data_IF_986847235110
#
_entry.id   IF_986847235110
#
_cell.length_a   1.000
_cell.length_b   1.000
_cell.length_c   1.000
_cell.angle_alpha   90.00
_cell.angle_beta   90.00
_cell.angle_gamma   90.00
#
_symmetry.space_group_name_H-M   'P 1'
#
loop_
_entity.id
_entity.type
_entity.pdbx_description
1 polymer ?
#
# COMPACT_ATOMS: atom_id res chain seq x y z
N UNK A 1 -8.81 11.65 8.30
CA UNK A 1 -8.43 11.75 7.52
C UNK A 1 -7.96 12.94 6.98
N UNK A 2 -6.48 13.21 7.45
CA UNK A 2 -5.35 14.15 6.91
C UNK A 2 -5.03 14.45 5.02
N UNK A 3 -5.21 13.58 4.39
CA UNK A 3 -5.81 13.62 3.17
C UNK A 3 -6.96 14.34 2.54
N UNK A 4 -8.17 14.36 3.28
CA UNK A 4 -9.14 14.41 2.92
C UNK A 4 -9.05 16.41 3.63
N UNK A 5 -8.42 16.06 4.43
CA UNK A 5 -8.34 17.47 5.05
C UNK A 5 -7.85 18.88 3.95
N UNK A 6 -6.31 18.23 3.33
CA UNK A 6 -6.01 18.70 2.24
C UNK A 6 -6.64 19.18 0.99
N UNK A 7 -7.30 17.88 0.48
CA UNK A 7 -8.25 18.03 -0.48
C UNK A 7 -7.34 17.32 -1.06
N UNK A 8 -6.56 16.66 -1.13
CA UNK A 8 -6.21 15.37 -1.76
C UNK A 8 -5.84 13.68 -1.15
N UNK A 9 -6.80 12.87 -1.71
CA UNK A 9 -6.98 11.40 -1.44
C UNK A 9 -5.55 10.60 -2.14
N UNK A 10 -4.80 10.06 -1.86
CA UNK A 10 -3.91 9.23 -2.42
C UNK A 10 -4.59 7.97 -3.36
N UNK A 11 -5.80 7.71 -3.24
CA UNK A 11 -6.53 6.82 -3.67
C UNK A 11 -7.90 6.56 -3.72
N UNK A 12 -8.85 6.76 -4.38
CA UNK A 12 -10.44 6.53 -4.39
C UNK A 12 -10.46 5.11 -5.07
N UNK A 13 -10.61 4.52 -4.19
CA UNK A 13 -11.25 2.86 -4.41
C UNK A 13 -12.64 3.05 -5.81
N UNK A 14 -11.96 2.48 -6.89
CA UNK A 14 -13.36 2.67 -7.99
C UNK A 14 -14.33 1.93 -7.06
N UNK A 15 -14.76 0.52 -6.72
CA UNK A 15 -15.93 0.65 -6.35
C UNK A 15 -16.78 1.35 -5.30
N UNK A 16 -16.15 2.33 -4.66
CA UNK A 16 -16.56 2.93 -3.46
C UNK A 16 -16.43 4.69 -3.55
N UNK A 17 -16.20 4.96 -4.69
CA UNK A 17 -15.86 6.16 -4.90
C UNK A 17 -16.98 7.16 -6.11
N UNK A 18 -17.53 8.01 -5.86
CA UNK A 18 -18.53 8.92 -6.31
C UNK A 18 -18.02 10.31 -7.35
N UNK A 19 -17.84 10.39 -8.33
CA UNK A 19 -17.45 11.23 -9.61
C UNK A 19 -17.85 12.53 -9.81
N UNK A 20 -17.81 13.11 -9.86
CA UNK A 20 -18.64 14.60 -10.76
C UNK A 20 -17.80 14.17 -12.15
N UNK A 21 -19.30 13.83 -12.73
CA UNK A 21 -18.91 13.62 -14.71
C UNK A 21 -17.91 14.43 -15.15
N UNK A 22 -18.21 16.19 -14.77
CA UNK A 22 -17.20 17.07 -15.07
C UNK A 22 -16.11 17.12 -15.11
N UNK A 23 -15.83 16.77 -13.93
CA UNK A 23 -14.27 16.55 -12.96
C UNK A 23 -13.66 15.69 -14.09
N UNK A 24 -14.13 14.11 -13.64
CA UNK A 24 -13.41 13.28 -14.66
C UNK A 24 -12.87 12.73 -16.08
N UNK A 25 -14.28 13.93 -16.89
CA UNK A 25 -14.32 13.68 -18.29
C UNK A 25 -13.08 14.47 -18.57
N UNK A 26 -12.33 14.00 -19.72
CA UNK A 26 -10.94 14.17 -20.42
C UNK A 26 -10.03 13.74 -20.21
N UNK A 27 -8.50 14.39 -19.89
CA UNK A 27 -7.59 13.30 -19.64
C UNK A 27 -7.54 12.49 -18.61
N UNK A 28 -7.92 12.90 -16.85
CA UNK A 28 -8.43 11.62 -16.21
C UNK A 28 -8.70 10.51 -16.42
N UNK A 29 -9.96 10.78 -17.20
CA UNK A 29 -10.67 9.28 -17.77
C UNK A 29 -9.71 8.88 -18.61
N UNK A 30 -8.72 9.14 -19.58
CA UNK A 30 -8.21 8.84 -20.49
C UNK A 30 -6.92 7.82 -19.69
N UNK A 31 -6.57 8.91 -18.88
CA UNK A 31 -5.50 8.46 -17.81
C UNK A 31 -5.50 6.75 -17.24
N UNK A 32 -6.87 7.15 -16.72
CA UNK A 32 -7.56 5.73 -15.57
C UNK A 32 -7.27 4.62 -17.05
N UNK A 33 -8.08 4.63 -18.13
CA UNK A 33 -8.60 3.52 -18.81
C UNK A 33 -7.00 2.98 -20.28
N UNK A 34 -6.13 3.98 -20.05
CA UNK A 34 -4.70 3.91 -20.78
C UNK A 34 -4.24 2.22 -20.60
N UNK A 35 -4.40 1.94 -19.48
CA UNK A 35 -4.03 0.19 -19.75
C UNK A 35 -5.06 -0.95 -20.63
N UNK A 36 -6.07 0.09 -20.94
CA UNK A 36 -6.97 -1.03 -21.60
C UNK A 36 -7.03 -0.46 -23.03
N UNK A 37 -6.13 0.89 -23.36
CA UNK A 37 -6.20 1.11 -24.52
C UNK A 37 -4.79 1.10 -25.06
N UNK A 38 -3.77 1.13 -24.53
CA UNK A 38 -2.28 0.66 -24.84
C UNK A 38 -1.54 -0.85 -24.66
N UNK A 39 -1.23 -1.19 -25.59
CA UNK A 39 -0.49 -2.04 -25.37
C UNK A 39 0.42 -2.37 -24.40
N UNK A 40 0.91 -3.77 -23.36
CA UNK A 40 1.76 -3.51 -22.73
C UNK A 40 3.24 -2.94 -23.34
N UNK A 41 3.43 -3.99 -24.48
CA UNK A 41 4.90 -3.58 -24.63
C UNK A 41 5.27 -2.08 -24.88
N UNK A 42 4.32 -1.31 -24.91
CA UNK A 42 4.64 0.38 -25.31
C UNK A 42 4.34 0.86 -23.77
N UNK A 43 3.78 0.57 -23.17
CA UNK A 43 3.59 1.16 -21.50
C UNK A 43 5.24 1.00 -21.04
N UNK A 44 5.91 -0.48 -21.42
CA UNK A 44 7.15 -0.24 -20.43
C UNK A 44 6.47 -1.02 -19.15
N UNK A 45 7.39 -1.53 -18.27
CA UNK A 45 7.55 -1.88 -17.08
C UNK A 45 6.83 -1.06 -16.18
N UNK A 46 7.59 0.31 -15.58
CA UNK A 46 7.34 1.11 -15.01
C UNK A 46 6.11 1.45 -14.88
N UNK A 47 5.55 1.94 -16.21
CA UNK A 47 3.88 2.45 -16.52
C UNK A 47 2.89 1.19 -16.12
N UNK A 48 3.54 -0.15 -16.87
CA UNK A 48 2.73 -1.51 -16.77
C UNK A 48 2.57 -0.90 -14.97
N UNK A 49 3.57 -1.44 -14.06
CA UNK A 49 3.19 -1.86 -12.51
C UNK A 49 2.70 -0.30 -12.06
N UNK A 50 2.52 1.24 -12.39
CA UNK A 50 1.99 2.29 -12.11
C UNK A 50 0.25 1.94 -12.45
N UNK A 51 0.31 1.43 -13.63
CA UNK A 51 -1.16 1.03 -13.93
C UNK A 51 -2.12 -0.04 -12.78
N UNK A 52 -1.70 -0.55 -12.67
CA UNK A 52 -2.18 -1.93 -11.64
C UNK A 52 -2.70 -0.68 -10.38
N UNK A 53 -2.45 0.31 -10.28
CA UNK A 53 -3.41 1.38 -9.43
C UNK A 53 -4.00 2.97 -9.98
N UNK A 54 -4.68 2.42 -11.03
CA UNK A 54 -5.37 3.27 -11.73
C UNK A 54 -6.07 4.33 -10.94
N UNK A 55 -6.74 4.14 -9.65
CA UNK A 55 -7.52 4.68 -9.50
C UNK A 55 -6.73 5.68 -8.39
N UNK A 56 -5.40 5.32 -8.23
CA UNK A 56 -4.08 6.31 -7.56
C UNK A 56 -3.83 7.71 -8.86
N UNK A 57 -3.66 7.20 -9.77
CA UNK A 57 -3.26 8.09 -11.14
C UNK A 57 -4.19 9.31 -11.37
N UNK A 58 -5.74 8.63 -11.48
CA UNK A 58 -6.76 9.23 -11.52
C UNK A 58 -6.83 10.27 -10.60
N UNK A 59 -6.20 10.24 -9.41
CA UNK A 59 -6.86 11.04 -8.29
C UNK A 59 -5.90 12.09 -8.55
N UNK A 60 -4.52 11.95 -9.24
CA UNK A 60 -3.19 12.80 -9.67
C UNK A 60 -3.62 14.08 -10.76
N UNK A 61 -4.36 12.94 -11.50
CA UNK A 61 -5.01 14.01 -12.64
C UNK A 61 -5.94 14.80 -12.07
N UNK A 62 -6.87 14.30 -11.64
CA UNK A 62 -8.66 15.31 -10.96
C UNK A 62 -7.19 16.48 -10.19
N UNK A 63 -6.86 16.18 -8.87
CA UNK A 63 -6.01 17.58 -8.54
C UNK A 63 -4.82 18.21 -9.27
N UNK A 64 -4.19 17.78 -9.98
CA UNK A 64 -3.19 18.56 -11.08
C UNK A 64 -3.52 19.14 -11.98
N UNK A 65 -5.23 19.39 -12.41
CA UNK A 65 -6.24 19.07 -13.79
C UNK A 65 -5.78 20.81 -14.33
N UNK A 66 -5.49 21.10 -15.32
CA UNK A 66 -5.44 22.21 -15.55
C UNK A 66 -6.29 23.34 -15.58
N UNK A 67 -6.09 24.32 -14.96
CA UNK A 67 -7.34 25.42 -14.43
C UNK A 67 -8.35 25.17 -13.85
N UNK A 68 -7.95 23.93 -12.93
CA UNK A 68 -9.40 23.50 -12.01
C UNK A 68 -8.70 23.61 -10.75
N UNK A 69 -9.66 23.32 -10.00
CA UNK A 69 -9.09 23.29 -8.43
C UNK A 69 -10.39 22.19 -7.70
N UNK A 70 -10.03 21.12 -8.31
CA UNK A 70 -10.69 19.90 -8.27
C UNK A 70 -10.03 19.05 -6.60
N UNK A 71 -11.04 18.68 -5.41
CA UNK A 71 -10.50 18.29 -4.84
C UNK A 71 -11.07 17.01 -3.88
N UNK A 72 -11.10 16.09 -3.27
CA UNK A 72 -11.24 14.70 -2.85
C UNK A 72 -11.45 14.64 -1.44
N UNK A 73 -12.77 14.27 -1.10
CA UNK A 73 -13.32 14.33 0.18
C UNK A 73 -13.34 13.05 1.02
N UNK A 74 -13.16 12.29 2.07
CA UNK A 74 -13.68 11.05 2.75
C UNK A 74 -15.07 11.18 3.40
N UNK A 75 -15.67 10.91 2.65
CA UNK A 75 -17.27 10.76 4.02
C UNK A 75 -17.09 9.27 4.43
N UNK A 76 -16.81 9.63 5.75
CA UNK A 76 -16.86 8.54 6.84
C UNK A 76 -18.03 7.64 6.99
N UNK A 77 -19.38 8.51 7.16
CA UNK A 77 -20.81 7.90 7.16
C UNK A 77 -21.39 6.72 6.01
N UNK A 78 -20.45 6.86 4.32
CA UNK A 78 -20.41 6.13 3.52
C UNK A 78 -20.14 4.84 3.98
N UNK A 79 -20.67 4.18 4.26
CA UNK A 79 -20.12 2.73 4.42
C UNK A 79 -20.44 1.69 3.27
N UNK A 80 -19.47 1.15 2.68
CA UNK A 80 -19.41 0.23 1.61
C UNK A 80 -19.05 -1.26 1.92
N UNK A 81 -19.78 -2.87 1.91
CA UNK A 81 -19.54 -4.12 2.31
C UNK A 81 -18.87 -4.39 0.71
N UNK A 82 -17.70 -5.63 1.15
CA UNK A 82 -16.55 -6.18 0.12
C UNK A 82 -16.24 -7.68 0.71
N UNK A 83 -16.01 -8.55 -0.29
CA UNK A 83 -15.96 -9.74 -0.11
C UNK A 83 -14.00 -9.45 -0.08
N UNK A 84 -13.59 -10.55 1.01
CA UNK A 84 -12.30 -10.50 1.63
C UNK A 84 -11.55 -11.62 0.66
N UNK A 85 -10.48 -11.80 0.23
CA UNK A 85 -9.86 -13.28 -0.11
C UNK A 85 -10.23 -14.08 1.03
N UNK A 86 -10.55 -15.36 0.16
CA UNK A 86 -10.66 -15.94 1.10
C UNK A 86 -9.62 -17.47 1.10
N UNK A 87 -8.71 -17.36 0.42
CA UNK A 87 -7.51 -17.92 0.18
C UNK A 87 -6.36 -17.26 0.02
N UNK A 88 -5.31 -17.83 0.49
CA UNK A 88 -3.77 -17.30 0.98
C UNK A 88 -3.08 -17.13 -0.97
N UNK A 89 -3.72 -17.42 -1.44
CA UNK A 89 -3.04 -17.25 -3.20
C UNK A 89 -3.42 -16.20 -3.77
N UNK A 90 -5.08 -15.80 -3.64
CA UNK A 90 -6.08 -14.52 -3.57
C UNK A 90 -4.94 -13.37 -3.35
N UNK A 91 -4.95 -13.97 -1.80
CA UNK A 91 -4.34 -12.84 -1.10
C UNK A 91 -2.94 -11.99 -1.28
N UNK A 92 -2.12 -13.05 -1.48
CA UNK A 92 -0.85 -13.01 -2.40
C UNK A 92 -0.77 -12.34 -3.29
N UNK A 93 -1.58 -12.49 -3.84
CA UNK A 93 -1.63 -12.28 -5.53
C UNK A 93 -2.36 -10.27 -5.43
N UNK A 94 -3.32 -10.17 -4.36
CA UNK A 94 -4.07 -9.00 -3.91
C UNK A 94 -2.50 -7.96 -3.69
N UNK A 95 -2.16 -8.69 -2.53
CA UNK A 95 -1.17 -7.74 -1.95
C UNK A 95 -0.03 -7.59 -3.09
N UNK A 96 0.94 -8.38 -3.40
CA UNK A 96 1.38 -7.86 -4.77
C UNK A 96 0.89 -6.45 -5.58
N UNK A 97 -0.14 -6.80 -6.52
CA UNK A 97 -0.57 -5.98 -6.99
C UNK A 97 -0.89 -3.92 -6.65
N UNK A 98 -1.19 -4.47 -5.32
CA UNK A 98 -1.80 -3.13 -4.51
C UNK A 98 0.17 -2.55 -3.80
N UNK A 99 0.90 -3.30 -3.35
CA UNK A 99 2.46 -3.01 -3.30
C UNK A 99 2.55 -2.21 -4.10
N UNK A 100 3.16 -3.16 -5.64
CA UNK A 100 3.86 -2.26 -6.36
C UNK A 100 2.90 -1.28 -7.07
N UNK A 101 1.94 -1.69 -7.64
CA UNK A 101 1.17 -0.19 -7.85
C UNK A 101 1.09 0.92 -7.34
N UNK A 102 0.75 0.72 -5.99
CA UNK A 102 0.99 1.95 -4.97
C UNK A 102 2.58 2.44 -4.86
N UNK A 103 3.73 1.93 -4.93
CA UNK A 103 4.94 2.72 -4.80
C UNK A 103 4.87 3.08 -6.03
N UNK A 104 4.86 2.51 -7.67
CA UNK A 104 4.96 3.30 -8.41
C UNK A 104 4.09 4.37 -9.20
N UNK A 105 2.66 4.41 -8.61
CA UNK A 105 1.70 5.62 -8.54
C UNK A 105 2.66 6.86 -7.95
N UNK A 106 2.88 6.13 -6.68
CA UNK A 106 3.45 7.26 -5.46
C UNK A 106 4.52 7.76 -6.13
N UNK A 107 5.66 7.01 -6.64
CA UNK A 107 6.88 7.87 -7.68
C UNK A 107 6.55 8.57 -8.38
N UNK A 108 5.37 7.99 -9.53
CA UNK A 108 4.74 9.27 -10.11
C UNK A 108 4.48 10.59 -9.84
N UNK A 109 3.31 10.16 -8.87
CA UNK A 109 2.84 11.59 -8.13
C UNK A 109 3.78 12.20 -7.60
N UNK A 110 4.81 12.11 -6.96
CA UNK A 110 6.36 12.54 -6.40
C UNK A 110 6.73 13.10 -7.57
N UNK A 111 6.88 12.58 -8.45
CA UNK A 111 7.91 13.31 -9.66
C UNK A 111 7.22 14.06 -10.53
N UNK A 112 6.03 13.94 -10.58
CA UNK A 112 5.02 15.15 -11.33
C UNK A 112 4.07 16.16 -10.47
N UNK A 113 4.79 16.18 -9.64
CA UNK A 113 3.75 17.40 -8.09
C UNK A 113 4.19 18.59 -8.65
N UNK A 114 5.12 19.03 -9.23
CA UNK A 114 5.15 20.46 -10.17
C UNK A 114 4.22 20.76 -10.83
N UNK A 115 3.28 20.34 -11.17
CA UNK A 115 1.75 20.18 -12.10
C UNK A 115 0.75 20.74 -11.56
N UNK A 116 0.81 20.26 -10.12
CA UNK A 116 -0.14 20.98 -8.70
C UNK A 116 0.33 22.35 -8.60
N UNK A 117 1.51 22.82 -8.63
CA UNK A 117 1.77 24.13 -9.05
C UNK A 117 1.36 24.65 -10.25
N UNK A 118 2.21 24.33 -11.37
CA UNK A 118 1.98 25.20 -12.51
C UNK A 118 0.70 24.98 -13.51
N UNK A 119 0.08 23.98 -13.33
CA UNK A 119 -1.37 23.47 -13.78
C UNK A 119 -2.71 23.79 -13.69
N UNK A 120 -2.47 23.64 -12.05
CA UNK A 120 -3.94 23.71 -11.37
C UNK A 120 -3.83 25.29 -10.57
N UNK A 121 -5.43 25.46 -10.95
CA UNK A 121 -6.03 26.49 -9.90
C UNK A 121 -6.58 26.61 -8.36
N UNK A 122 -5.26 26.27 -7.76
CA UNK A 122 -5.70 25.93 -6.64
C UNK A 122 -4.90 27.51 -5.96
N UNK A 123 -6.05 27.57 -5.03
CA UNK A 123 -5.60 28.92 -4.00
C UNK A 123 -3.84 28.16 -2.95
N UNK A 124 -3.13 30.05 -2.81
CA UNK A 124 -1.93 29.81 -2.58
C UNK A 124 -1.87 28.95 -1.14
N UNK A 125 -3.02 29.26 0.08
CA UNK A 125 -3.26 28.32 1.42
C UNK A 125 -3.47 26.87 0.96
N UNK A 126 -4.50 26.56 -0.08
CA UNK A 126 -4.36 25.22 -0.54
C UNK A 126 -3.08 24.45 -0.99
N UNK A 127 -2.17 24.84 -1.63
CA UNK A 127 -1.10 24.59 -2.29
C UNK A 127 -0.16 24.90 -1.03
N UNK A 128 0.09 25.36 -0.33
CA UNK A 128 0.90 25.04 0.60
C UNK A 128 0.60 23.88 1.88
N UNK A 129 -0.63 23.53 1.89
CA UNK A 129 -1.67 22.49 2.68
C UNK A 129 -0.26 21.03 1.76
N UNK A 130 -1.03 21.61 0.57
CA UNK A 130 -0.43 20.18 -0.30
C UNK A 130 1.05 19.66 -0.29
N UNK A 131 1.76 20.55 -0.11
CA UNK A 131 3.07 21.10 -0.18
C UNK A 131 3.74 20.43 1.10
N UNK A 132 2.77 20.31 2.44
CA UNK A 132 3.08 19.37 3.50
C UNK A 132 2.55 18.06 3.49
N UNK A 133 1.68 17.69 2.79
CA UNK A 133 1.10 16.46 2.44
C UNK A 133 2.23 15.62 1.67
N UNK A 134 2.70 16.39 0.64
CA UNK A 134 3.65 16.01 -0.49
C UNK A 134 5.26 15.83 0.01
N UNK A 135 5.44 16.75 1.36
CA UNK A 135 6.70 16.40 2.30
C UNK A 135 6.45 15.07 2.68
N UNK A 136 5.31 14.78 3.46
CA UNK A 136 4.83 13.79 4.36
C UNK A 136 5.21 12.47 3.13
N UNK A 137 4.09 12.50 2.43
CA UNK A 137 3.99 11.95 1.26
C UNK A 137 5.16 10.65 0.81
N UNK A 138 6.11 11.67 0.37
CA UNK A 138 8.00 11.81 0.16
C UNK A 138 8.94 10.77 0.97
N UNK A 139 8.21 11.67 2.52
CA UNK A 139 9.25 10.92 3.63
C UNK A 139 8.44 9.46 3.71
N UNK A 140 7.05 8.99 3.92
CA UNK A 140 6.32 8.27 3.91
C UNK A 140 7.36 7.08 2.46
N UNK A 141 7.46 7.03 1.55
CA UNK A 141 8.02 6.43 0.53
C UNK A 141 9.42 6.03 1.00
N UNK A 142 10.19 6.95 1.37
CA UNK A 142 11.28 7.04 1.84
C UNK A 142 11.87 6.14 2.77
N UNK A 143 11.42 6.12 3.75
CA UNK A 143 10.55 5.12 4.90
C UNK A 143 10.54 3.70 4.85
N UNK A 144 9.54 3.66 3.89
CA UNK A 144 8.74 2.51 3.11
C UNK A 144 9.91 1.69 2.14
N UNK A 145 10.54 2.60 1.66
CA UNK A 145 11.86 1.80 0.88
C UNK A 145 13.30 1.03 1.63
N UNK A 146 13.31 1.81 2.74
CA UNK A 146 13.88 1.23 3.29
C UNK A 146 13.32 -0.23 5.00
N UNK A 147 12.43 0.11 4.83
CA UNK A 147 11.63 -0.77 5.92
C UNK A 147 12.01 -2.27 6.23
N UNK A 148 12.19 -2.85 5.34
CA UNK A 148 12.90 -4.42 5.87
C UNK A 148 14.07 -4.03 6.61
N UNK A 149 14.95 -3.09 6.18
CA UNK A 149 16.17 -2.69 7.16
C UNK A 149 15.72 -2.56 8.50
N UNK A 150 15.00 -1.05 8.39
CA UNK A 150 14.41 -0.53 9.69
C UNK A 150 13.59 -1.53 10.86
N UNK A 151 13.02 -2.51 10.03
CA UNK A 151 12.72 -4.02 10.69
C UNK A 151 13.17 -5.03 11.03
N UNK A 152 14.55 -5.10 10.83
CA UNK A 152 15.67 -5.92 10.82
C UNK A 152 16.52 -5.34 11.87
N UNK A 153 16.61 -4.15 12.02
CA UNK A 153 17.43 -2.99 12.78
C UNK A 153 16.69 -3.35 14.61
N UNK A 154 15.30 -2.86 14.11
CA UNK A 154 14.53 -2.82 15.42
C UNK A 154 14.39 -4.03 16.45
N UNK A 155 14.25 -5.45 15.55
CA UNK A 155 14.95 -6.96 15.94
C UNK A 155 15.78 -6.52 16.29
N UNK A 156 17.32 -6.78 15.65
CA UNK A 156 18.36 -6.69 16.12
C UNK A 156 18.90 -6.01 17.21
N UNK A 157 18.80 -4.86 17.41
CA UNK A 157 18.94 -4.21 18.37
C UNK A 157 17.79 -4.41 19.81
N UNK A 158 17.07 -4.73 19.37
CA UNK A 158 16.14 -4.58 20.98
C UNK A 158 15.82 -6.06 21.09
N UNK A 159 16.22 -7.23 20.34
CA UNK A 159 15.94 -8.83 20.74
C UNK A 159 17.16 -9.46 20.84
N UNK A 160 18.49 -9.29 19.90
CA UNK A 160 19.46 -10.01 20.09
C UNK A 160 20.55 -9.18 20.74
N UNK A 161 20.49 -7.89 20.69
CA UNK A 161 21.81 -6.96 21.63
C UNK A 161 21.06 -6.75 23.02
N UNK A 162 19.66 -6.47 22.87
CA UNK A 162 19.01 -6.32 24.08
C UNK A 162 19.15 -7.91 25.27
N UNK A 163 18.96 -9.10 24.76
CA UNK A 163 19.15 -10.32 25.42
C UNK A 163 20.42 -10.60 25.94
N UNK A 164 21.57 -9.90 24.85
CA UNK A 164 22.85 -10.39 25.01
C UNK A 164 23.29 -9.67 26.43
N UNK A 165 23.39 -8.33 26.12
CA UNK A 165 23.96 -7.00 26.89
C UNK A 165 22.86 -7.29 28.54
N UNK A 166 21.96 -7.79 28.55
CA UNK A 166 21.28 -8.06 29.79
C UNK A 166 20.08 -6.67 29.55
N UNK A 167 20.00 -5.89 28.71
CA UNK A 167 19.35 -4.62 28.40
C UNK A 167 17.92 -4.58 28.63
N UNK A 168 17.34 -5.92 28.51
CA UNK A 168 15.57 -6.35 28.90
C UNK A 168 15.25 -5.67 30.32
N UNK A 169 15.91 -5.57 31.31
CA UNK A 169 15.50 -5.43 32.73
C UNK A 169 14.55 -5.74 33.31
N UNK A 170 13.32 -6.50 32.27
CA UNK A 170 12.56 -7.40 33.20
C UNK A 170 12.93 -9.20 33.18
N UNK A 171 13.40 -9.45 32.19
CA UNK A 171 14.38 -10.78 32.46
C UNK A 171 15.35 -10.90 32.90
N UNK A 172 16.01 -11.20 33.77
CA UNK A 172 17.33 -11.11 34.28
C UNK A 172 18.13 -12.19 33.42
N UNK A 173 18.86 -11.66 32.88
CA UNK A 173 19.67 -12.99 31.62
C UNK A 173 20.86 -12.93 32.07
N UNK A 174 21.59 -12.07 32.84
CA UNK A 174 22.51 -12.64 34.03
C UNK A 174 23.07 -13.72 34.29
N UNK A 175 21.87 -14.43 34.15
CA UNK A 175 22.12 -15.98 35.01
C UNK A 175 22.31 -16.94 33.74
N UNK A 176 21.91 -16.23 32.83
CA UNK A 176 21.79 -17.32 31.45
C UNK A 176 23.47 -17.24 30.97
N UNK A 177 24.19 -18.42 30.70
CA UNK A 177 25.85 -18.44 30.39
C UNK A 177 25.75 -18.07 29.30
N UNK A 178 27.32 -16.98 29.06
CA UNK A 178 27.23 -16.35 27.50
C UNK A 178 27.84 -17.45 26.66
N UNK A 179 28.00 -18.19 26.98
CA UNK A 179 28.06 -19.57 25.36
C UNK A 179 26.21 -19.44 25.14
N UNK A 180 26.03 -19.73 26.35
CA UNK A 180 24.36 -20.00 25.75
C UNK A 180 23.00 -18.80 25.55
N UNK A 181 23.93 -17.52 25.91
CA UNK A 181 23.32 -16.59 24.84
C UNK A 181 23.84 -16.75 23.41
N UNK A 182 25.24 -16.31 23.41
CA UNK A 182 25.41 -16.47 21.98
C UNK A 182 24.92 -18.01 21.17
N UNK A 183 24.84 -19.02 21.63
CA UNK A 183 24.03 -20.15 20.45
C UNK A 183 22.17 -19.62 20.06
N UNK A 184 21.37 -18.96 21.16
CA UNK A 184 20.52 -18.40 21.15
C UNK A 184 20.48 -17.71 20.24
N UNK A 185 21.10 -16.37 19.60
CA UNK A 185 21.43 -15.69 18.91
C UNK A 185 21.96 -15.91 17.75
N UNK A 186 22.47 -17.00 18.15
CA UNK A 186 23.40 -17.15 16.13
C UNK A 186 21.93 -18.60 15.87
N UNK A 187 21.29 -19.17 16.61
CA UNK A 187 20.23 -19.60 15.74
C UNK A 187 19.17 -18.90 15.35
N UNK A 188 18.74 -18.05 16.36
CA UNK A 188 17.84 -16.48 15.90
C UNK A 188 18.46 -16.32 14.54
N UNK A 189 20.00 -15.59 14.85
CA UNK A 189 20.04 -15.63 13.36
C UNK A 189 20.02 -16.21 12.52
N UNK A 190 20.18 -17.59 12.08
CA UNK A 190 20.17 -18.19 10.96
C UNK A 190 19.01 -18.55 10.96
N UNK A 191 18.00 -18.44 11.58
CA UNK A 191 16.21 -18.67 11.25
C UNK A 191 15.86 -18.01 10.40
N UNK A 192 16.37 -16.21 11.40
CA UNK A 192 16.01 -15.26 10.77
C UNK A 192 16.40 -15.05 9.49
N UNK A 193 18.17 -15.18 8.77
CA UNK A 193 18.57 -15.22 8.08
C UNK A 193 18.23 -16.17 7.04
N UNK A 194 18.26 -17.41 6.95
CA UNK A 194 17.53 -18.32 6.86
C UNK A 194 15.88 -18.14 5.86
N UNK A 195 14.85 -17.71 7.18
CA UNK A 195 13.99 -17.58 6.76
C UNK A 195 13.85 -16.06 5.34
N UNK A 196 14.25 -15.39 5.40
CA UNK A 196 14.60 -14.36 4.62
C UNK A 196 15.24 -14.69 3.43
N UNK A 197 16.43 -15.50 3.37
CA UNK A 197 16.95 -16.61 2.22
C UNK A 197 15.75 -17.19 1.32
N UNK A 198 15.37 -18.35 2.23
CA UNK A 198 14.41 -18.98 1.61
C UNK A 198 12.80 -17.84 1.20
N UNK A 199 12.70 -16.51 1.58
CA UNK A 199 12.00 -15.88 0.93
C UNK A 199 12.28 -15.12 -0.49
N UNK A 200 13.59 -14.76 -0.48
CA UNK A 200 14.15 -14.22 -1.86
C UNK A 200 14.40 -15.80 -2.82
N UNK A 201 14.58 -16.46 -2.60
CA UNK A 201 14.85 -18.05 -3.53
C UNK A 201 13.54 -18.75 -3.88
N UNK A 202 12.32 -18.38 -2.90
CA UNK A 202 11.07 -19.02 -3.13
C UNK A 202 10.28 -17.69 -3.61
N UNK A 203 10.33 -16.42 -3.49
CA UNK A 203 10.43 -15.01 -3.99
C UNK A 203 10.31 -15.40 -5.63
N UNK A 204 11.51 -15.74 -6.13
CA UNK A 204 12.03 -15.71 -7.29
C UNK A 204 11.76 -17.41 -8.18
N UNK A 205 11.37 -17.94 -7.21
CA UNK A 205 11.39 -19.46 -8.49
C UNK A 205 9.93 -20.21 -8.43
N UNK A 206 8.68 -20.04 -7.18
CA UNK A 206 7.79 -20.87 -6.61
C UNK A 206 6.72 -20.89 -6.32
N UNK A 207 5.53 -20.80 -6.71
CA UNK A 207 4.06 -20.53 -6.21
C UNK A 207 3.97 -21.10 -4.87
N UNK A 208 3.68 -20.53 -3.50
CA UNK A 208 3.87 -20.82 -2.43
C UNK A 208 2.32 -21.63 -2.12
N UNK A 209 2.94 -23.39 -1.95
CA UNK A 209 1.71 -24.11 -1.33
C UNK A 209 2.22 -24.67 0.38
N UNK A 210 1.35 -24.21 1.19
CA UNK A 210 1.44 -24.56 2.71
C UNK A 210 2.39 -24.03 3.30
N UNK A 211 2.05 -23.11 4.10
CA UNK A 211 2.42 -23.07 5.59
C UNK A 211 0.90 -22.89 6.37
N UNK A 212 1.08 -22.93 7.74
CA UNK A 212 -0.23 -23.03 8.75
C UNK A 212 0.82 -22.69 10.36
N UNK A 213 0.69 -21.41 10.85
CA UNK A 213 1.11 -21.41 12.13
C UNK A 213 0.01 -20.63 13.01
N UNK A 214 -0.01 -21.20 14.41
CA UNK A 214 -0.46 -20.73 15.76
C UNK A 214 0.15 -19.91 16.61
N UNK A 215 -0.10 -18.86 17.17
CA UNK A 215 -0.56 -18.01 17.91
C UNK A 215 -0.31 -18.27 19.39
N UNK A 216 0.64 -18.28 20.67
CA UNK A 216 0.36 -18.00 21.61
C UNK A 216 1.49 -17.32 22.30
N UNK A 217 2.24 -16.32 22.95
CA UNK A 217 1.25 -15.62 24.12
C UNK A 217 1.79 -13.88 24.23
N UNK A 218 1.07 -13.50 24.91
CA UNK A 218 1.48 -11.77 24.77
C UNK A 218 0.63 -11.75 26.18
N UNK A 219 1.32 -11.33 27.95
CA UNK A 219 0.80 -10.98 28.47
C UNK A 219 1.49 -10.62 29.73
N UNK A 220 3.00 -10.38 29.26
CA UNK A 220 3.97 -9.66 29.79
C UNK A 220 4.71 -8.64 29.52
N UNK A 221 4.09 -7.41 28.79
CA UNK A 221 4.51 -6.46 28.73
C UNK A 221 4.73 -4.69 29.15
N UNK A 222 3.48 -5.04 30.78
CA UNK A 222 3.11 -3.93 30.84
C UNK A 222 3.66 -3.19 32.15
N UNK A 223 4.65 -3.72 32.95
CA UNK A 223 5.17 -3.53 34.61
C UNK A 223 6.35 -2.40 33.99
N UNK A 224 6.94 -1.98 33.37
CA UNK A 224 8.25 -1.37 33.70
C UNK A 224 8.33 0.22 32.46
N UNK A 225 7.70 0.81 31.93
CA UNK A 225 7.76 2.14 31.39
C UNK A 225 7.89 3.06 32.31
N UNK A 226 9.24 3.61 31.93
CA UNK A 226 9.51 5.16 32.49
C UNK A 226 8.57 6.15 31.48
N UNK A 227 8.26 7.45 32.01
CA UNK A 227 7.56 8.11 31.53
C UNK A 227 7.79 9.33 30.16
N UNK A 228 8.66 8.86 29.51
CA UNK A 228 9.43 9.51 28.51
C UNK A 228 9.05 8.24 27.55
N UNK A 229 9.07 6.91 27.94
CA UNK A 229 8.95 5.66 27.31
C UNK A 229 7.51 5.73 27.10
N UNK A 230 7.05 5.80 27.87
CA UNK A 230 5.14 5.64 27.88
C UNK A 230 4.78 6.51 27.50
N UNK A 231 5.30 7.74 27.07
CA UNK A 231 4.82 9.01 26.23
C UNK A 231 5.43 8.62 24.72
N UNK A 232 6.69 8.15 24.47
CA UNK A 232 6.51 7.54 23.03
C UNK A 232 5.71 6.25 22.95
N UNK A 233 5.62 5.64 23.82
CA UNK A 233 4.43 4.44 23.17
C UNK A 233 3.28 4.87 23.35
N UNK A 234 2.57 5.64 24.02
CA UNK A 234 1.57 6.14 23.89
C UNK A 234 1.40 6.63 22.58
N UNK A 235 2.62 7.70 22.11
CA UNK A 235 2.73 8.28 20.65
C UNK A 235 2.44 7.38 19.71
N UNK A 236 2.99 6.32 19.68
CA UNK A 236 3.07 4.88 18.60
C UNK A 236 2.16 4.03 18.62
N UNK A 237 1.67 3.76 19.66
CA UNK A 237 0.68 2.80 19.48
C UNK A 237 -0.69 3.71 19.96
N UNK A 238 -0.68 4.17 21.32
CA UNK A 238 -1.89 4.94 21.63
C UNK A 238 -2.56 5.71 20.55
N UNK A 239 -1.63 6.36 20.03
CA UNK A 239 -2.57 7.32 18.76
C UNK A 239 -3.52 6.65 17.88
N UNK A 240 -3.20 5.22 17.66
CA UNK A 240 -4.35 4.77 16.80
C UNK A 240 -5.61 4.28 18.00
N UNK A 241 -5.49 4.32 19.43
CA UNK A 241 -6.77 4.11 19.93
C UNK A 241 -7.31 5.27 20.36
N UNK A 242 -6.31 6.68 20.34
CA UNK A 242 -7.23 7.70 20.57
C UNK A 242 -7.72 8.27 19.28
N UNK A 243 -7.04 8.20 18.13
CA UNK A 243 -7.93 8.78 17.04
C UNK A 243 -9.42 7.54 16.73
N UNK A 244 -9.12 6.33 16.88
CA UNK A 244 -10.15 5.79 17.00
C UNK A 244 -11.20 5.95 17.98
N UNK A 245 -11.27 6.40 19.13
CA UNK A 245 -12.07 7.18 19.95
C UNK A 245 -12.79 7.74 19.88
N UNK A 246 -11.67 9.18 19.85
CA UNK A 246 -12.43 10.75 18.95
C UNK A 246 -13.37 10.21 17.95
N UNK A 247 -13.46 9.42 17.05
CA UNK A 247 -13.86 8.76 16.02
C UNK A 247 -15.03 8.05 16.14
N UNK A 248 -15.14 7.42 17.97
CA UNK A 248 -16.09 6.51 18.18
C UNK A 248 -16.07 5.31 17.58
N UNK A 249 -14.86 4.49 17.12
CA UNK A 249 -14.82 3.06 16.35
C UNK A 249 -13.40 2.43 16.96
N UNK A 250 -13.52 2.86 18.17
CA UNK A 250 -12.51 2.04 19.30
C UNK A 250 -12.46 0.58 19.06
N UNK A 251 -14.16 0.30 19.50
CA UNK A 251 -14.15 -1.38 19.10
C UNK A 251 -13.11 -1.98 17.79
N UNK A 252 -12.51 -1.48 16.36
CA UNK A 252 -12.00 -1.61 15.23
C UNK A 252 -10.74 -2.05 15.44
N UNK A 253 -10.18 -1.38 16.48
CA UNK A 253 -8.60 -1.41 17.07
C UNK A 253 -8.39 -2.36 17.97
N UNK A 254 -9.57 -2.39 18.73
CA UNK A 254 -9.38 -3.19 19.98
C UNK A 254 -8.92 -4.62 19.59
N UNK A 255 -10.24 -5.00 18.50
CA UNK A 255 -10.54 -6.33 18.01
C UNK A 255 -9.12 -7.05 17.22
N UNK A 256 -8.77 -6.01 16.50
CA UNK A 256 -7.82 -6.49 15.50
C UNK A 256 -6.59 -6.40 15.70
N UNK A 257 -5.81 -5.60 16.86
CA UNK A 257 -4.46 -4.72 17.57
C UNK A 257 -3.70 -6.32 17.30
N UNK A 258 -3.52 -7.13 18.08
CA UNK A 258 -2.99 -8.19 18.32
C UNK A 258 -2.72 -8.98 17.29
N UNK A 259 -3.68 -9.25 16.34
CA UNK A 259 -3.74 -10.28 15.07
C UNK A 259 -3.04 -9.38 13.99
N UNK A 260 -3.21 -8.05 14.06
CA UNK A 260 -2.51 -7.07 13.42
C UNK A 260 -0.70 -6.62 13.66
N UNK A 261 -0.57 -7.25 14.89
CA UNK A 261 0.31 -6.88 15.50
C UNK A 261 1.57 -7.98 14.85
N UNK A 262 0.76 -9.50 15.12
CA UNK A 262 1.27 -10.83 14.93
C UNK A 262 1.76 -10.92 13.32
N UNK A 263 0.35 -10.04 12.55
CA UNK A 263 1.32 -10.02 11.00
C UNK A 263 2.00 -8.98 10.58
N UNK A 264 2.67 -8.45 11.69
CA UNK A 264 3.48 -7.43 10.86
C UNK A 264 5.00 -7.89 10.36
N UNK A 265 5.60 -8.68 11.11
CA UNK A 265 6.85 -9.75 10.09
C UNK A 265 6.51 -9.89 8.70
N UNK A 266 4.79 -10.43 8.35
CA UNK A 266 4.36 -11.28 7.16
C UNK A 266 4.24 -10.08 6.66
N UNK A 267 3.49 -8.87 7.06
CA UNK A 267 3.35 -7.49 5.51
C UNK A 267 4.83 -6.79 5.67
N UNK A 268 5.50 -6.39 6.47
CA UNK A 268 6.97 -6.26 6.10
C UNK A 268 8.02 -6.89 5.64
N UNK A 269 8.10 -8.08 5.54
CA UNK A 269 9.61 -8.62 5.45
C UNK A 269 8.56 -10.01 3.95
N UNK A 270 7.77 -10.61 4.17
CA UNK A 270 7.48 -11.65 2.99
C UNK A 270 6.72 -10.92 1.98
N UNK A 271 5.76 -10.43 2.04
CA UNK A 271 4.75 -9.34 1.15
C UNK A 271 5.21 -9.19 0.63
N UNK A 272 6.48 -7.59 1.67
CA UNK A 272 7.17 -6.81 0.37
C UNK A 272 8.12 -7.23 -0.55
N UNK A 273 9.17 -8.21 -0.04
CA UNK A 273 9.99 -9.45 -0.43
C UNK A 273 9.18 -9.58 -1.87
N UNK A 274 8.11 -10.34 -1.59
CA UNK A 274 7.64 -11.21 -2.81
C UNK A 274 6.96 -9.75 -3.59
N UNK A 275 6.73 -9.20 -3.20
CA UNK A 275 5.67 -8.03 -4.17
C UNK A 275 7.28 -7.64 -5.39
N UNK A 276 8.29 -7.67 -4.40
CA UNK A 276 9.51 -7.03 -5.27
C UNK A 276 9.70 -7.84 -6.48
N UNK A 277 10.01 -9.48 -5.91
CA UNK A 277 10.69 -10.34 -6.39
C UNK A 277 9.53 -10.35 -8.13
N UNK A 278 8.13 -9.57 -7.92
CA UNK A 278 7.44 -10.61 -8.87
C UNK A 278 6.92 -9.29 -9.62
N UNK A 279 8.01 -8.23 -9.81
CA UNK A 279 7.55 -6.79 -10.55
C UNK A 279 7.38 -7.01 -12.58
N UNK A 280 7.71 -8.03 -12.70
CA UNK A 280 7.64 -8.31 -13.97
C UNK A 280 6.10 -9.16 -14.37
N UNK A 281 5.46 -9.43 -13.22
CA UNK A 281 4.01 -10.00 -13.13
C UNK A 281 3.11 -8.76 -12.87
N UNK A 282 2.38 -8.29 -14.15
CA UNK A 282 1.60 -7.20 -14.26
C UNK A 282 0.40 -8.17 -14.39
N UNK A 283 0.25 -9.41 -14.19
CA UNK A 283 -1.59 -9.86 -14.24
C UNK A 283 -2.74 -9.40 -13.35
N UNK A 284 -3.59 -8.99 -13.81
CA UNK A 284 -4.54 -8.64 -12.92
C UNK A 284 -6.20 -9.23 -13.59
N UNK A 285 -6.12 -10.10 -12.10
CA UNK A 285 -7.58 -10.92 -11.96
C UNK A 285 -8.65 -10.32 -12.60
N UNK A 286 -9.35 -10.29 -13.26
CA UNK A 286 -10.86 -10.52 -14.14
C UNK A 286 -10.44 -8.75 -15.00
N UNK A 287 -9.66 -8.30 -15.21
CA UNK A 287 -9.43 -7.87 -16.71
C UNK A 287 -9.20 -8.90 -17.98
N UNK A 288 -9.83 -9.29 -18.15
CA UNK A 288 -10.27 -10.21 -19.34
C UNK A 288 -8.80 -9.70 -20.39
N UNK A 289 -7.65 -10.53 -20.62
CA UNK A 289 -6.61 -10.23 -21.32
C UNK A 289 -6.58 -11.86 -21.85
N UNK A 290 -6.78 -12.65 -20.81
CA UNK A 290 -6.77 -13.91 -21.60
C UNK A 290 -7.80 -14.16 -22.20
N UNK A 291 -7.49 -14.83 -23.64
CA UNK A 291 -8.56 -14.86 -24.69
C UNK A 291 -9.28 -13.51 -25.38
N UNK A 292 -8.47 -12.87 -25.85
CA UNK A 292 -9.11 -12.07 -27.23
C UNK A 292 -9.10 -12.83 -28.23
N UNK A 293 -9.66 -13.93 -27.85
CA UNK A 293 -10.83 -15.01 -29.23
C UNK A 293 -11.38 -14.14 -29.60
N UNK A 294 -11.40 -12.66 -30.87
CA UNK A 294 -12.11 -11.85 -31.47
C UNK A 294 -12.83 -12.41 -31.80
N UNK A 295 -14.45 -11.75 -31.33
CA UNK A 295 -15.69 -11.57 -32.15
C UNK A 295 -14.99 -10.84 -33.75
N UNK A 296 -13.96 -11.58 -34.31
CA UNK A 296 -14.43 -11.86 -35.98
C UNK A 296 -15.70 -12.05 -36.57
N UNK A 297 -15.95 -11.53 -37.09
CA UNK A 297 -17.08 -12.24 -38.30
C UNK A 297 -17.10 -13.60 -38.06
N UNK A 298 -17.88 -14.22 -37.86
CA UNK A 298 -18.13 -15.65 -38.34
C UNK A 298 -18.10 -15.84 -39.47
N UNK A 299 -16.99 -16.50 -40.44
CA UNK A 299 -17.00 -16.27 -41.88
C UNK A 299 -18.06 -16.95 -42.51
N UNK A 300 -18.90 -16.35 -42.99
CA UNK A 300 -19.61 -16.94 -43.88
C UNK A 300 -19.25 -17.64 -45.21
N UNK A 301 -20.24 -18.58 -45.24
CA UNK A 301 -19.35 -19.24 -45.77
C UNK A 301 -19.69 -18.94 -48.08
N UNK A 302 -18.66 -18.41 -48.18
CA UNK A 302 -18.15 -18.06 -49.52
C UNK A 302 -17.26 -19.07 -50.07
N UNK A 303 -17.50 -19.34 -51.42
CA UNK A 303 -16.97 -20.06 -52.10
C UNK A 303 -15.68 -19.23 -52.85
N UNK A 304 -14.31 -19.13 -51.72
CA UNK A 304 -13.46 -18.43 -51.84
C UNK A 304 -11.92 -19.48 -52.60
N UNK A 305 -11.38 -19.17 -53.68
CA UNK A 305 -10.32 -19.85 -53.83
C UNK A 305 -9.33 -20.60 -53.03
N UNK A 306 -9.00 -21.85 -52.96
CA UNK A 306 -7.91 -22.59 -52.21
C UNK A 306 -6.61 -21.19 -51.44
N UNK A 307 -5.97 -20.24 -52.58
CA UNK A 307 -4.91 -19.46 -52.36
C UNK A 307 -5.16 -18.74 -51.47
N UNK A 308 -6.23 -18.31 -51.63
CA UNK A 308 -6.69 -16.86 -50.94
C UNK A 308 -7.06 -17.10 -49.09
N UNK A 309 -7.13 -18.49 -49.29
CA UNK A 309 -7.15 -18.98 -47.77
C UNK A 309 -5.96 -19.52 -47.40
N UNK A 310 -5.46 -19.82 -48.16
CA UNK A 310 -3.62 -20.49 -47.64
C UNK A 310 -2.90 -19.47 -47.26
N UNK A 311 -2.90 -18.36 -48.10
CA UNK A 311 -2.32 -16.79 -47.97
C UNK A 311 -3.02 -16.09 -46.79
N UNK A 312 -4.17 -16.11 -46.33
CA UNK A 312 -4.95 -15.43 -45.38
C UNK A 312 -4.35 -16.39 -44.15
N UNK A 313 -4.42 -17.59 -43.70
CA UNK A 313 -3.39 -19.08 -42.77
C UNK A 313 -2.08 -18.07 -42.16
N UNK A 314 -1.73 -18.18 -43.55
CA UNK A 314 0.66 -17.43 -43.63
C UNK A 314 0.26 -16.56 -42.97
N UNK A 315 -0.61 -15.59 -43.53
CA UNK A 315 -0.73 -14.23 -42.78
C UNK A 315 -0.93 -14.19 -41.28
N UNK A 316 -2.29 -14.92 -41.09
CA UNK A 316 -2.38 -15.38 -39.62
C UNK A 316 -1.26 -15.72 -38.71
N UNK A 317 -0.37 -16.84 -39.30
CA UNK A 317 0.64 -17.25 -38.77
C UNK A 317 2.17 -16.64 -38.38
N UNK A 318 2.47 -15.94 -39.33
CA UNK A 318 3.20 -14.64 -39.65
C UNK A 318 2.83 -13.45 -38.44
N UNK A 319 1.45 -13.02 -38.39
CA UNK A 319 1.15 -12.02 -36.81
C UNK A 319 1.33 -12.83 -35.83
N UNK A 320 1.02 -14.06 -35.70
CA UNK A 320 1.27 -14.75 -34.27
C UNK A 320 2.57 -14.95 -33.80
N UNK A 321 3.49 -14.88 -35.13
CA UNK A 321 4.64 -15.25 -34.47
C UNK A 321 5.75 -13.57 -34.50
N UNK A 322 4.92 -12.99 -34.86
CA UNK A 322 5.25 -11.25 -34.54
C UNK A 322 5.12 -11.45 -33.34
N UNK A 323 4.06 -11.43 -33.21
CA UNK A 323 3.39 -11.13 -31.92
C UNK A 323 3.78 -11.92 -30.26
N UNK A 324 3.69 -12.96 -30.76
CA UNK A 324 4.86 -14.06 -29.83
C UNK A 324 6.15 -13.57 -29.53
N UNK A 325 6.67 -13.12 -30.65
CA UNK A 325 7.94 -12.03 -30.61
C UNK A 325 8.61 -10.87 -29.46
N UNK A 326 7.02 -10.06 -30.02
CA UNK A 326 7.22 -9.16 -28.91
C UNK A 326 6.92 -9.02 -27.76
N UNK A 327 6.13 -9.75 -27.33
CA UNK A 327 6.09 -10.67 -25.91
C UNK A 327 6.87 -11.50 -25.05
N UNK A 328 7.60 -12.11 -25.83
CA UNK A 328 9.06 -12.58 -25.23
C UNK A 328 9.91 -11.54 -25.22
N UNK A 329 10.33 -10.50 -25.93
CA UNK A 329 11.00 -9.45 -25.58
C UNK A 329 10.70 -8.67 -24.67
N UNK A 330 9.29 -8.45 -24.75
CA UNK A 330 8.83 -7.54 -23.43
C UNK A 330 8.88 -8.10 -22.36
N UNK A 331 8.60 -9.43 -22.37
CA UNK A 331 8.92 -10.36 -21.02
C UNK A 331 10.49 -10.44 -20.61
N UNK A 332 11.52 -10.78 -21.27
CA UNK A 332 12.64 -10.58 -21.30
C UNK A 332 13.16 -9.03 -20.27
N UNK A 333 13.03 -7.76 -20.85
CA UNK A 333 12.80 -6.25 -20.37
C UNK A 333 12.27 -6.35 -19.52
N UNK A 334 10.93 -6.96 -18.82
CA UNK A 334 10.57 -6.74 -17.57
C UNK A 334 10.74 -7.61 -16.79
N UNK A 335 11.74 -8.74 -16.69
CA UNK A 335 12.25 -9.65 -16.06
C UNK A 335 13.64 -9.06 -15.54
N UNK A 336 14.45 -8.37 -16.31
CA UNK A 336 15.54 -7.32 -16.48
C UNK A 336 15.30 -6.27 -15.83
N UNK A 337 13.76 -5.36 -15.76
CA UNK A 337 13.33 -4.17 -15.08
C UNK A 337 13.86 -4.50 -13.36
N UNK A 338 12.93 -5.70 -13.46
CA UNK A 338 12.88 -6.41 -11.81
C UNK A 338 13.77 -7.40 -11.13
N UNK A 339 14.82 -8.01 -12.28
CA UNK A 339 16.30 -7.86 -11.60
C UNK A 339 16.97 -6.63 -10.38
N UNK A 340 17.38 -5.89 -11.99
CA UNK A 340 17.96 -4.51 -11.82
C UNK A 340 17.55 -3.24 -10.52
N UNK A 341 15.66 -3.88 -10.02
CA UNK A 341 15.60 -2.97 -9.41
C UNK A 341 15.63 -3.55 -8.24
N UNK A 342 15.49 -5.19 -7.91
CA UNK A 342 15.14 -5.87 -6.84
C UNK A 342 16.53 -5.67 -6.00
N UNK A 343 17.90 -5.82 -7.09
CA UNK A 343 19.55 -6.12 -6.24
C UNK A 343 19.11 -4.41 -6.50
N UNK A 344 19.13 -3.68 -6.78
CA UNK A 344 19.49 -2.46 -6.40
C UNK A 344 18.53 -2.27 -4.51
N UNK A 345 17.59 -2.00 -4.26
CA UNK A 345 16.61 -2.17 -3.46
C UNK A 345 17.00 -3.02 -2.00
N UNK A 346 17.85 -4.84 -2.57
CA UNK A 346 18.58 -5.06 -1.58
C UNK A 346 19.95 -4.10 -1.90
N UNK A 347 20.47 -4.28 -1.89
CA UNK A 347 21.70 -3.37 -1.78
C UNK A 347 21.62 -2.10 -1.01
N UNK A 348 20.78 -1.31 -1.54
CA UNK A 348 20.22 -0.19 -0.36
C UNK A 348 19.78 -0.47 0.70
N UNK A 349 18.83 -1.53 1.21
CA UNK A 349 18.09 -2.49 2.89
C UNK A 349 19.85 -2.55 3.64
N UNK A 350 20.61 -3.77 2.87
CA UNK A 350 22.05 -4.11 3.36
C UNK A 350 22.78 -2.98 3.55
N UNK A 351 22.84 -1.98 2.44
CA UNK A 351 23.90 -0.77 3.03
C UNK A 351 23.38 -0.24 3.63
N UNK A 352 22.19 0.28 4.01
CA UNK A 352 21.39 1.02 5.25
C UNK A 352 21.77 0.40 6.48
N UNK A 353 21.33 -0.84 6.63
CA UNK A 353 21.47 -2.07 7.68
C UNK A 353 22.63 -2.01 8.24
N UNK A 354 24.06 -2.44 7.39
CA UNK A 354 24.81 -1.97 7.45
C UNK A 354 26.03 -1.05 8.16
N UNK A 355 25.71 0.02 7.35
CA UNK A 355 26.09 1.45 7.62
C UNK A 355 25.44 1.98 9.57
N UNK A 356 24.27 1.17 9.86
CA UNK A 356 23.47 1.60 11.15
C UNK A 356 24.56 1.16 12.26
N UNK A 357 25.17 -0.48 12.13
CA UNK A 357 25.20 -1.66 12.87
C UNK A 357 27.01 -1.45 12.78
N UNK A 358 27.82 -0.32 12.05
CA UNK A 358 28.74 -0.36 11.89
C UNK A 358 28.71 1.45 13.07
N UNK A 359 28.46 2.55 12.38
CA UNK A 359 28.36 3.68 13.09
C UNK A 359 27.49 4.43 14.29
N UNK A 360 26.82 3.35 14.54
CA UNK A 360 25.80 3.31 15.61
C UNK A 360 26.55 2.43 16.97
N UNK A 361 27.33 2.86 17.37
CA UNK A 361 28.42 2.34 18.45
C UNK A 361 28.59 3.92 19.04
N UNK A 362 27.67 3.98 20.10
CA UNK A 362 28.51 4.57 21.49
C UNK A 362 30.09 4.36 22.37
N UNK A 363 30.91 4.76 21.43
CA UNK A 363 32.56 3.94 22.47
C UNK A 363 32.51 4.65 24.18
N UNK A 364 31.69 5.50 24.56
CA UNK A 364 31.87 5.73 26.04
C UNK A 364 30.70 5.14 27.10
N UNK A 365 30.45 4.08 26.16
CA UNK A 365 29.20 3.46 26.93
C UNK A 365 29.01 1.83 26.66
N UNK A 366 29.63 1.48 25.42
CA UNK A 366 29.66 0.45 24.65
C UNK A 366 28.39 0.27 24.31
N UNK A 367 27.36 0.71 24.41
CA UNK A 367 25.83 0.60 24.06
C UNK A 367 25.88 1.27 22.29
N UNK A 368 25.01 0.07 21.42
CA UNK A 368 24.88 -0.35 20.37
C UNK A 368 23.50 0.12 19.77
N UNK A 369 23.37 0.81 18.75
CA UNK A 369 22.16 1.47 18.02
C UNK A 369 20.71 1.82 19.11
N UNK A 370 21.37 2.35 20.37
CA UNK A 370 20.55 3.39 20.98
C UNK A 370 20.37 4.77 19.89
N UNK A 371 21.14 5.13 19.36
CA UNK A 371 20.65 6.15 18.80
C UNK A 371 20.12 6.60 17.71
N UNK A 372 19.83 5.35 16.89
CA UNK A 372 18.95 4.61 15.69
C UNK A 372 17.46 4.67 16.15
N UNK A 373 17.87 3.46 17.14
CA UNK A 373 16.61 3.26 17.91
C UNK A 373 15.56 4.50 18.09
N UNK A 374 16.13 5.67 19.00
CA UNK A 374 15.80 6.98 19.47
C UNK A 374 15.06 7.67 18.22
N UNK A 375 16.16 7.73 16.83
CA UNK A 375 16.12 8.13 16.09
C UNK A 375 14.56 8.06 15.19
N UNK A 376 14.35 6.23 15.10
CA UNK A 376 13.34 5.81 14.68
C UNK A 376 12.12 5.93 14.92
N UNK A 377 12.00 5.92 16.70
CA UNK A 377 11.09 5.74 16.99
C UNK A 377 10.19 7.52 17.42
N UNK A 378 11.35 8.74 17.41
CA UNK A 378 10.64 9.56 17.48
C UNK A 378 9.71 9.81 15.53
N UNK A 379 10.83 9.59 14.37
CA UNK A 379 10.20 9.83 13.64
C UNK A 379 8.51 8.78 13.27
N UNK A 380 8.23 7.99 13.75
CA UNK A 380 7.40 6.90 13.61
C UNK A 380 6.64 8.03 14.82
N UNK A 381 6.43 8.33 15.64
CA UNK A 381 5.75 9.48 16.45
C UNK A 381 5.29 10.30 15.78
N UNK A 382 6.42 11.34 15.39
CA UNK A 382 6.52 12.39 14.70
C UNK A 382 4.70 12.25 13.58
N UNK A 383 5.61 11.17 12.65
CA UNK A 383 4.46 10.19 11.77
C UNK A 383 2.74 10.10 12.55
N UNK A 384 2.81 9.96 13.13
CA UNK A 384 1.47 8.92 13.81
C UNK A 384 1.02 10.78 14.03
N UNK A 385 1.56 11.57 14.93
CA UNK A 385 0.88 12.85 15.46
C UNK A 385 0.46 13.48 14.17
N UNK A 386 0.96 13.68 13.15
CA UNK A 386 0.87 14.33 11.92
C UNK A 386 -0.52 13.21 11.44
N UNK A 387 -0.77 12.49 11.49
CA UNK A 387 -2.07 11.07 11.28
C UNK A 387 -2.78 11.66 12.37
N UNK A 388 -3.09 12.02 13.55
CA UNK A 388 -3.31 12.36 14.61
C UNK A 388 -4.22 13.72 14.58
N UNK A 389 -3.32 14.83 14.34
CA UNK A 389 -3.95 16.32 14.24
C UNK A 389 -4.66 16.04 12.82
N UNK A 390 -4.33 15.57 11.72
CA UNK A 390 -5.38 15.41 10.70
C UNK A 390 -6.71 14.69 10.80
N UNK A 391 -6.63 13.56 11.59
CA UNK A 391 -7.77 13.10 11.96
C UNK A 391 -8.81 13.97 13.21
N UNK A 392 -8.08 14.58 14.18
CA UNK A 392 -8.93 15.54 14.56
C UNK A 392 -9.31 17.16 13.64
N UNK A 393 -8.12 17.42 12.88
CA UNK A 393 -8.93 18.75 11.91
C UNK A 393 -9.94 18.19 10.97
N UNK A 394 -9.96 16.63 10.77
CA UNK A 394 -10.94 16.47 9.83
C UNK A 394 -12.54 16.14 10.71
N UNK A 395 -12.41 16.05 12.03
CA UNK A 395 -13.43 15.68 12.96
C UNK A 395 -13.87 17.75 13.04
N UNK A 396 -13.37 18.66 13.48
CA UNK A 396 -13.23 19.90 13.33
C UNK A 396 -13.84 20.38 11.89
N UNK A 397 -13.59 20.32 11.01
CA UNK A 397 -13.60 20.31 9.30
C UNK A 397 -15.38 19.60 9.14
N UNK A 398 -15.54 18.90 9.53
CA UNK A 398 -16.81 17.72 9.35
C UNK A 398 -18.07 18.27 9.82
N UNK A 399 -17.59 18.67 11.40
CA UNK A 399 -18.54 19.72 12.48
C UNK A 399 -18.65 20.93 11.97
N UNK A 400 -17.96 21.80 11.08
CA UNK A 400 -18.55 23.03 10.34
C UNK A 400 -19.49 22.90 9.34
N UNK A 401 -18.66 21.55 8.36
CA UNK A 401 -19.73 20.96 7.39
C UNK A 401 -21.00 20.37 7.75
N UNK A 402 -21.31 19.72 9.51
CA UNK A 402 -22.69 19.69 9.89
C UNK A 402 -23.75 21.21 9.90
N UNK A 403 -22.45 21.88 10.46
CA UNK A 403 -23.26 23.39 11.31
C UNK A 403 -24.07 23.80 9.86
N UNK A 404 -22.73 24.15 8.71
CA UNK A 404 -23.29 24.61 7.54
C UNK A 404 -24.30 24.13 6.79
N UNK A 405 -24.47 22.42 6.46
CA UNK A 405 -25.41 21.57 6.58
C UNK A 405 -26.91 22.14 7.11
N UNK A 406 -26.53 22.40 8.37
CA UNK A 406 -27.86 22.57 9.31
C UNK A 406 -28.32 23.67 8.58
N UNK A 407 -27.72 25.22 8.13
CA UNK A 407 -28.14 26.33 7.15
C UNK A 407 -28.48 25.76 5.89
N UNK A 408 -28.60 24.84 5.00
CA UNK A 408 -28.85 24.76 3.65
C UNK A 408 -29.98 22.92 3.91
N UNK A 409 -29.86 22.08 4.48
CA UNK A 409 -30.60 21.16 4.11
C UNK A 409 -30.85 20.00 5.32
N UNK A 410 -32.49 20.42 5.76
CA UNK A 410 -32.70 19.20 6.74
C UNK A 410 -33.16 18.03 6.07
N UNK A 411 -32.40 17.40 6.08
CA UNK A 411 -32.15 15.80 4.83
C UNK A 411 -31.56 14.55 5.37
N UNK A 412 -32.24 14.36 7.27
CA UNK A 412 -31.87 13.25 7.65
C UNK A 412 -33.43 12.45 7.94
N UNK A 413 -33.75 13.51 8.66
CA UNK A 413 -35.60 13.28 9.14
C UNK A 413 -36.98 13.20 7.88
N UNK A 414 -36.05 14.15 6.77
CA UNK A 414 -37.27 13.79 5.50
C UNK A 414 -36.89 12.71 4.76
N UNK A 415 -35.26 12.35 4.91
CA UNK A 415 -34.62 11.13 4.05
C UNK A 415 -35.44 9.95 4.99
N UNK A 416 -36.05 10.23 6.38
CA UNK A 416 -36.54 9.00 7.48
C UNK A 416 -38.25 8.84 7.16
N UNK A 417 -38.50 10.15 6.72
CA UNK A 417 -40.23 9.96 6.22
C UNK A 417 -40.52 9.97 5.08
N UNK A 418 -39.77 10.00 4.17
CA UNK A 418 -39.72 9.78 2.49
C UNK A 418 -39.18 7.98 2.39
N UNK A 419 -38.23 7.35 2.86
CA UNK A 419 -38.51 5.97 3.48
C UNK A 419 -38.92 4.99 3.94
N UNK A 420 -39.86 5.99 4.99
CA UNK A 420 -40.94 5.62 5.28
C UNK A 420 -42.65 5.62 4.83
N UNK A 421 -42.45 6.67 3.68
CA UNK A 421 -43.89 6.73 2.67
C UNK A 421 -43.68 6.01 1.63
N UNK A 422 -42.26 5.70 1.40
CA UNK A 422 -42.31 4.57 0.55
C UNK A 422 -42.52 2.88 0.95
N UNK A 423 -42.00 2.63 1.97
CA UNK A 423 -42.69 1.37 2.92
C UNK A 423 -43.75 1.13 2.63
N UNK A 424 -45.00 2.54 2.81
CA UNK A 424 -46.10 2.18 3.33
C UNK A 424 -47.20 2.22 1.78
N UNK A 425 -46.20 2.78 0.86
CA UNK A 425 -46.82 2.59 -0.42
C UNK A 425 -46.84 1.47 -1.17
N UNK A 426 -45.70 0.37 -1.23
CA UNK A 426 -45.45 -0.64 -1.45
C UNK A 426 -44.97 -2.05 -0.59
N UNK A 427 -45.80 -2.66 -0.06
CA UNK A 427 -45.34 -4.33 0.65
C UNK A 427 -44.90 -4.78 0.18
N UNK A 428 -44.43 -5.89 0.68
CA UNK A 428 -42.94 -6.35 0.26
C UNK A 428 -43.69 -7.66 -0.90
N UNK A 429 -44.08 -7.21 -1.93
CA UNK A 429 -44.08 -8.10 -3.27
C UNK A 429 -43.90 -8.09 -3.76
N UNK A 430 -43.15 -8.85 -5.20
CA UNK A 430 -42.74 -8.13 -6.58
C UNK A 430 -41.49 -7.50 -6.19
N UNK A 431 -40.27 -8.47 -6.57
CA UNK A 431 -39.33 -8.28 -7.23
C UNK A 431 -39.21 -8.46 -8.72
N UNK A 432 -38.56 -7.36 -9.44
CA UNK A 432 -38.36 -7.29 -10.76
C UNK A 432 -37.01 -7.11 -10.56
#
# INVERSE_FOLDING_TARGET
SLESVFGFISVLPGAFSAYRYKAIRGPPLQAYFKSLTTPMHELGAFQGNMYLAEDRILCFELLARKGQRWTMQYVKDAIARTDVPTDLTALIGQRRRWLNGSFFALVYTILNWGRVYTESNHSYIRKFFLCIQYAYMTANVGLSWILPANFFLVTYYLVIIGFLKDNWGYIPTDKISPYAKQIAVQVFSLLYGSSFLVQLVAGLGNKPKHIKLKVADIQGIMDNFNLVDAAAFVASAGVFFLASALHCELHHIVLSFVQYMALLPTFVNILNTYSFCNLHDLSWGTKGLESSDGHGPKAGGGKGNFKDAVEKKKAEEARKAKEAKIKDEMEGAFQRFRSTLLIFWLLCNLGFAYTIIVLDVNEATGQQGLAYLKFLFYTVAVFNLVRLMGSILFLFSSFKLKIFRCCIRGTMEERIRAKAKRRSQHPPGHIV
#
